data_IF_890857173801
#
_entry.id   IF_890857173801
#
_cell.length_a   1.000
_cell.length_b   1.000
_cell.length_c   1.000
_cell.angle_alpha   90.00
_cell.angle_beta   90.00
_cell.angle_gamma   90.00
#
_symmetry.space_group_name_H-M   'P 1'
#
loop_
_entity.id
_entity.type
_entity.pdbx_description
1 polymer ?
#
# COMPACT_ATOMS: atom_id res chain seq x y z
N UNK A 1 19.14 1.71 7.58
CA UNK A 1 17.90 0.56 8.97
C UNK A 1 17.39 1.32 9.78
N UNK A 2 16.15 1.85 10.20
CA UNK A 2 15.74 2.64 11.25
C UNK A 2 17.04 2.42 12.66
N UNK A 3 17.78 3.57 13.19
CA UNK A 3 17.76 2.90 14.01
C UNK A 3 17.62 3.61 15.24
N UNK A 4 16.65 4.04 15.73
CA UNK A 4 15.78 4.90 16.58
C UNK A 4 13.60 5.17 16.86
N UNK A 5 14.14 4.27 17.96
CA UNK A 5 12.27 3.69 18.09
C UNK A 5 11.91 5.16 18.60
N UNK A 6 10.93 5.93 17.98
CA UNK A 6 10.17 7.43 18.24
C UNK A 6 9.16 6.73 18.89
N UNK A 7 8.33 6.09 18.58
CA UNK A 7 7.29 5.31 19.48
C UNK A 7 7.52 4.27 20.38
N UNK A 8 6.75 4.26 21.23
CA UNK A 8 6.61 3.77 22.62
C UNK A 8 5.33 2.81 22.65
N UNK A 9 4.83 2.06 23.59
CA UNK A 9 3.62 1.60 24.29
C UNK A 9 4.38 0.59 25.41
N UNK A 10 3.39 1.13 26.20
CA UNK A 10 3.61 0.65 28.01
C UNK A 10 2.43 0.21 28.38
N UNK A 11 2.12 -0.87 28.98
CA UNK A 11 0.42 -0.57 29.78
C UNK A 11 0.82 -1.64 31.37
N UNK A 12 0.03 -1.94 32.06
CA UNK A 12 -0.26 -2.85 32.99
C UNK A 12 -0.55 -4.63 32.64
N UNK A 13 -0.37 -4.67 32.06
CA UNK A 13 -0.55 -6.19 31.22
C UNK A 13 0.98 -6.66 30.55
N UNK A 14 1.45 -7.43 30.88
CA UNK A 14 3.25 -7.51 30.82
C UNK A 14 2.32 -8.27 29.18
N UNK A 15 1.80 -9.15 28.90
CA UNK A 15 1.46 -9.82 27.43
C UNK A 15 1.58 -8.59 25.97
N UNK A 16 0.10 -7.86 26.44
CA UNK A 16 0.31 -6.77 25.80
C UNK A 16 1.55 -5.89 25.35
N UNK A 17 2.65 -5.81 26.50
CA UNK A 17 3.92 -5.13 26.57
C UNK A 17 4.99 -6.07 25.60
N UNK A 18 5.11 -7.44 25.95
CA UNK A 18 5.40 -8.30 25.51
C UNK A 18 5.41 -8.61 23.58
N UNK A 19 3.88 -8.41 23.47
CA UNK A 19 3.41 -8.47 22.03
C UNK A 19 4.27 -7.34 21.11
N UNK A 20 3.86 -5.67 22.07
CA UNK A 20 4.27 -4.85 20.97
C UNK A 20 5.57 -4.63 21.09
N UNK A 21 6.74 -5.01 22.05
CA UNK A 21 8.12 -5.63 21.62
C UNK A 21 8.46 -6.26 20.37
N UNK A 22 7.55 -7.64 20.24
CA UNK A 22 7.73 -8.59 19.33
C UNK A 22 7.57 -8.18 17.87
N UNK A 23 6.31 -7.39 18.05
CA UNK A 23 5.80 -6.20 16.62
C UNK A 23 6.96 -5.43 16.14
N UNK A 24 7.36 -4.70 17.17
CA UNK A 24 8.38 -3.72 16.76
C UNK A 24 9.78 -4.27 16.61
N UNK A 25 10.25 -5.82 17.25
CA UNK A 25 11.25 -6.37 16.43
C UNK A 25 10.96 -6.73 15.34
N UNK A 26 9.70 -7.12 14.67
CA UNK A 26 9.44 -7.43 13.37
C UNK A 26 9.60 -6.47 12.33
N UNK A 27 9.20 -5.20 12.43
CA UNK A 27 8.87 -3.87 12.05
C UNK A 27 10.65 -4.06 11.62
N UNK A 28 11.31 -4.24 12.71
CA UNK A 28 12.73 -3.34 12.37
C UNK A 28 13.91 -4.58 11.53
N UNK A 29 13.38 -5.88 11.40
CA UNK A 29 13.98 -6.96 10.42
C UNK A 29 13.19 -6.84 9.34
N UNK A 30 12.17 -6.24 9.43
CA UNK A 30 11.71 -5.98 7.60
C UNK A 30 12.10 -4.82 6.99
N UNK A 31 12.01 -3.95 7.91
CA UNK A 31 12.41 -2.54 6.94
C UNK A 31 14.51 -2.64 6.91
N UNK A 32 14.18 -2.54 5.39
CA UNK A 32 15.88 -2.27 4.64
C UNK A 32 15.91 -0.80 3.86
N UNK A 33 16.22 -1.26 2.64
CA UNK A 33 16.29 -0.56 2.05
C UNK A 33 15.17 0.42 1.38
N UNK A 34 13.99 -1.00 1.82
CA UNK A 34 12.35 -0.75 1.11
C UNK A 34 11.81 -1.69 2.39
N UNK A 35 10.36 -1.47 2.62
CA UNK A 35 9.75 -2.76 3.55
C UNK A 35 9.80 -3.73 2.77
N UNK A 36 10.20 -4.76 3.28
CA UNK A 36 9.68 -6.03 2.18
C UNK A 36 8.78 -6.93 3.44
N UNK A 37 8.39 -7.83 2.43
CA UNK A 37 7.10 -8.74 3.17
C UNK A 37 7.32 -9.58 4.41
N UNK A 38 8.62 -10.01 4.35
CA UNK A 38 9.32 -10.94 5.24
C UNK A 38 10.78 -11.30 5.27
N UNK A 39 11.29 -11.96 6.29
CA UNK A 39 12.81 -11.94 6.28
C UNK A 39 12.85 -13.18 5.71
N UNK A 40 12.00 -14.31 5.37
CA UNK A 40 12.17 -16.20 5.29
C UNK A 40 11.60 -16.17 3.90
N UNK A 41 10.35 -16.09 3.32
CA UNK A 41 9.63 -15.93 2.11
C UNK A 41 9.78 -14.64 1.56
N UNK A 42 9.70 -15.19 -0.41
CA UNK A 42 9.44 -13.63 -1.09
C UNK A 42 11.01 -12.82 -0.66
N UNK A 43 10.80 -12.13 0.29
CA UNK A 43 11.86 -11.14 0.85
C UNK A 43 11.77 -10.00 -0.50
N UNK A 44 10.59 -9.31 -1.00
CA UNK A 44 10.35 -8.30 -1.46
C UNK A 44 9.28 -7.51 -1.59
N UNK A 45 9.08 -6.32 -2.08
CA UNK A 45 8.20 -5.24 -2.12
C UNK A 45 6.73 -5.13 -2.42
N UNK A 46 6.20 -5.83 -1.39
CA UNK A 46 4.68 -6.15 -2.28
C UNK A 46 3.80 -5.15 -1.57
N UNK A 47 2.77 -4.28 -2.44
CA UNK A 47 2.15 -2.86 -1.96
C UNK A 47 1.20 -3.40 -0.56
N UNK A 48 0.48 -4.39 -1.02
CA UNK A 48 -0.18 -4.81 0.13
C UNK A 48 0.09 -5.02 1.43
N UNK A 49 1.46 -5.54 1.31
CA UNK A 49 2.10 -5.91 2.77
C UNK A 49 2.87 -4.22 3.20
N UNK A 50 3.35 -3.87 1.95
CA UNK A 50 3.70 -2.44 2.56
C UNK A 50 3.00 -0.87 2.87
N UNK A 51 1.81 -1.44 3.00
CA UNK A 51 0.84 -0.62 3.32
C UNK A 51 0.55 -1.14 4.48
N UNK A 52 0.61 -2.17 5.30
CA UNK A 52 0.65 -2.35 6.67
C UNK A 52 1.88 -2.04 7.36
N UNK A 53 2.88 -1.77 6.21
CA UNK A 53 4.09 -1.72 6.76
C UNK A 53 4.48 0.05 7.11
N UNK A 54 3.69 1.03 6.33
CA UNK A 54 3.59 1.63 6.96
C UNK A 54 2.91 2.33 7.55
N UNK A 55 1.64 1.81 7.92
CA UNK A 55 0.89 2.17 9.28
C UNK A 55 1.60 2.06 10.75
N UNK A 56 2.18 0.51 10.50
CA UNK A 56 3.03 0.00 11.47
C UNK A 56 4.55 1.37 11.90
N UNK A 57 5.32 1.99 10.73
CA UNK A 57 5.83 2.73 10.77
C UNK A 57 5.80 4.14 11.51
N UNK A 58 4.43 4.34 11.08
CA UNK A 58 4.43 5.88 11.51
C UNK A 58 4.24 5.82 12.97
N UNK A 59 3.75 4.67 13.60
CA UNK A 59 3.50 4.50 15.60
C UNK A 59 5.33 4.24 15.61
N UNK A 60 6.34 3.50 15.07
CA UNK A 60 7.23 3.07 15.44
C UNK A 60 8.10 3.86 15.05
N UNK A 61 8.89 3.64 14.27
CA UNK A 61 10.25 4.36 13.52
C UNK A 61 9.44 6.25 13.23
N UNK A 62 8.40 6.16 12.44
CA UNK A 62 8.46 7.50 11.81
C UNK A 62 9.76 7.71 10.65
N UNK A 63 9.91 6.34 9.65
CA UNK A 63 10.93 6.59 9.09
C UNK A 63 10.23 6.89 7.29
N UNK A 64 9.60 8.16 7.33
CA UNK A 64 9.19 8.50 6.59
C UNK A 64 10.08 8.51 4.63
N UNK A 65 11.55 8.16 4.73
CA UNK A 65 12.01 8.24 3.48
C UNK A 65 11.85 7.02 3.44
N UNK A 66 12.03 6.17 3.94
CA UNK A 66 11.76 4.30 3.72
C UNK A 66 10.72 4.32 3.12
N UNK A 67 9.49 5.04 3.36
CA UNK A 67 7.99 5.18 2.94
C UNK A 67 8.39 5.90 1.55
N UNK A 68 8.60 7.12 1.42
CA UNK A 68 8.56 7.51 0.03
C UNK A 68 9.66 6.77 -0.94
N UNK A 69 10.66 5.54 -0.79
CA UNK A 69 11.52 5.52 -1.74
C UNK A 69 10.37 4.08 -2.08
N UNK A 70 10.07 3.46 -0.86
CA UNK A 70 8.57 2.01 -1.24
C UNK A 70 7.87 2.22 -2.08
N UNK A 71 7.42 3.61 -1.73
CA UNK A 71 6.10 4.19 -2.53
C UNK A 71 6.63 4.57 -4.20
N UNK A 72 7.74 4.89 -4.58
CA UNK A 72 8.17 5.23 -5.69
C UNK A 72 8.79 4.33 -6.41
N UNK A 73 9.20 3.23 -5.86
CA UNK A 73 9.81 1.74 -6.48
C UNK A 73 8.38 0.99 -7.18
N UNK A 74 7.40 0.59 -6.31
CA UNK A 74 6.24 -0.22 -6.49
C UNK A 74 5.59 0.43 -7.39
N UNK A 75 5.33 2.04 -7.83
CA UNK A 75 4.73 2.37 -8.72
C UNK A 75 5.65 1.42 -10.19
N UNK A 76 6.60 1.77 -10.60
CA UNK A 76 7.38 1.04 -11.33
C UNK A 76 7.47 2.22 -12.41
N UNK A 77 7.79 1.92 -13.62
CA UNK A 77 7.82 2.70 -14.84
C UNK A 77 6.98 2.90 -15.51
N UNK A 78 6.62 4.03 -16.48
CA UNK A 78 5.91 4.30 -17.66
C UNK A 78 6.38 3.86 -18.88
N UNK A 79 5.22 3.36 -19.72
CA UNK A 79 3.73 3.02 -19.88
C UNK A 79 3.48 2.16 -18.39
N UNK A 80 2.17 2.11 -18.34
CA UNK A 80 1.49 1.32 -17.25
C UNK A 80 0.96 0.39 -17.98
N UNK A 81 1.61 -1.34 -17.95
CA UNK A 81 1.19 -1.89 -18.64
C UNK A 81 0.61 -3.69 -17.86
N UNK A 82 0.63 -3.00 -16.25
CA UNK A 82 0.05 -4.11 -15.48
C UNK A 82 -0.33 -3.60 -14.56
N UNK A 83 -0.97 -3.88 -13.62
CA UNK A 83 -1.54 -3.69 -12.22
C UNK A 83 0.03 -3.66 -11.29
N UNK A 84 0.11 -3.55 -9.94
CA UNK A 84 1.27 -3.18 -9.11
C UNK A 84 1.30 -4.22 -9.02
N UNK A 85 2.78 -4.83 -8.85
CA UNK A 85 3.12 -6.28 -8.43
C UNK A 85 1.78 -7.52 -9.25
N UNK A 86 1.25 -6.95 -9.94
CA UNK A 86 0.67 -7.92 -11.33
C UNK A 86 -0.76 -7.97 -10.40
N UNK A 87 -1.40 -7.59 -9.35
CA UNK A 87 -2.58 -7.10 -8.61
C UNK A 87 -2.98 -6.25 -8.15
N UNK A 88 -4.24 -6.87 -8.79
CA UNK A 88 -5.64 -5.71 -8.99
C UNK A 88 -5.78 -4.62 -7.67
N UNK A 89 -6.16 -5.41 -5.95
CA UNK A 89 -5.98 -5.13 -4.77
C UNK A 89 -5.03 -4.53 -4.42
N UNK A 90 -3.95 -4.44 -5.25
CA UNK A 90 -2.00 -3.94 -4.52
C UNK A 90 -2.15 -2.75 -5.78
N UNK A 91 -2.79 -2.54 -6.28
CA UNK A 91 -2.95 -0.95 -7.05
C UNK A 91 -3.46 0.06 -6.23
N UNK A 92 -4.87 -0.42 -5.88
CA UNK A 92 -5.36 0.42 -5.18
C UNK A 92 -4.98 0.95 -3.62
N UNK A 93 -4.08 -0.48 -2.89
CA UNK A 93 -3.16 -0.09 -1.66
C UNK A 93 -2.25 1.14 -1.92
N UNK A 94 -1.61 1.20 -2.88
CA UNK A 94 -0.71 1.78 -3.20
C UNK A 94 -1.16 3.44 -3.24
N UNK A 95 -2.42 3.51 -4.04
CA UNK A 95 -3.35 4.42 -3.63
C UNK A 95 -3.56 5.11 -2.71
N UNK A 96 -4.00 4.36 -1.60
CA UNK A 96 -3.84 4.71 -0.29
C UNK A 96 -2.88 4.65 0.68
N UNK A 97 -1.46 4.09 0.16
CA UNK A 97 -0.79 4.63 0.57
C UNK A 97 0.12 5.81 0.61
N UNK A 98 -0.83 6.02 -0.69
CA UNK A 98 -0.09 7.65 -1.18
C UNK A 98 -1.22 9.09 -0.08
N UNK A 99 -1.92 8.60 0.35
CA UNK A 99 -2.98 8.78 1.03
C UNK A 99 -2.57 9.38 2.67
N UNK A 100 -2.17 8.58 2.81
CA UNK A 100 -1.62 8.04 4.33
C UNK A 100 -0.52 8.85 4.48
N UNK A 101 0.37 8.37 3.56
CA UNK A 101 1.65 9.05 3.36
C UNK A 101 1.30 10.40 3.86
N UNK A 102 0.74 11.34 3.20
CA UNK A 102 0.09 12.86 3.29
C UNK A 102 -0.67 13.22 4.03
N UNK A 103 -1.20 12.22 4.86
CA UNK A 103 -1.97 12.27 6.33
C UNK A 103 -0.99 12.72 7.07
N UNK A 104 0.18 11.55 7.36
CA UNK A 104 1.27 11.61 8.50
C UNK A 104 2.18 12.39 8.79
N UNK A 105 2.60 13.20 7.50
CA UNK A 105 3.21 13.61 7.09
C UNK A 105 3.39 15.22 6.21
N UNK A 106 2.45 15.36 5.92
CA UNK A 106 2.51 16.48 5.36
C UNK A 106 3.38 17.01 3.95
N UNK A 107 3.66 16.47 4.02
CA UNK A 107 4.36 16.42 2.84
C UNK A 107 4.12 16.41 1.03
N UNK A 108 3.14 17.47 0.98
CA UNK A 108 2.99 17.62 -0.21
C UNK A 108 3.76 18.29 -1.31
N UNK A 109 5.27 18.27 -1.19
CA UNK A 109 6.11 18.74 -2.39
C UNK A 109 6.04 16.65 -2.77
N UNK A 110 6.57 16.20 -1.95
CA UNK A 110 6.99 14.29 -2.51
C UNK A 110 5.47 14.36 -3.32
N UNK A 111 3.86 14.46 -2.61
CA UNK A 111 2.84 14.35 -3.64
C UNK A 111 2.45 14.88 -4.98
N UNK A 112 3.10 15.92 -5.00
CA UNK A 112 3.31 16.95 -6.14
C UNK A 112 4.06 16.23 -7.21
N UNK A 113 5.25 15.68 -6.78
CA UNK A 113 6.03 15.07 -7.63
C UNK A 113 5.66 13.65 -8.04
N UNK A 114 4.80 13.05 -7.01
CA UNK A 114 4.26 11.43 -7.48
C UNK A 114 3.07 11.60 -8.31
N UNK A 115 2.39 12.95 -8.16
CA UNK A 115 0.90 12.98 -9.07
C UNK A 115 0.87 12.50 -10.46
N UNK A 116 2.09 13.38 -11.52
CA UNK A 116 1.61 12.68 -12.88
C UNK A 116 1.71 11.12 -12.91
N UNK A 117 2.63 10.51 -12.16
CA UNK A 117 2.37 9.01 -12.09
C UNK A 117 1.26 8.30 -11.13
N UNK A 118 0.59 8.81 -10.42
CA UNK A 118 -0.92 8.49 -10.27
C UNK A 118 -1.91 8.60 -10.95
N UNK A 119 -1.50 9.80 -11.77
CA UNK A 119 -2.30 9.72 -13.04
C UNK A 119 -2.63 8.80 -14.19
N UNK A 120 -1.17 8.58 -14.99
CA UNK A 120 -1.10 7.86 -15.28
C UNK A 120 -1.28 6.27 -15.11
N UNK A 121 -1.37 6.17 -13.43
CA UNK A 121 -1.72 4.78 -12.94
C UNK A 121 -3.35 4.77 -12.88
N UNK A 122 -3.88 5.58 -12.67
CA UNK A 122 -5.34 5.99 -12.50
C UNK A 122 -6.11 5.58 -13.87
N UNK A 123 -5.44 6.05 -14.84
CA UNK A 123 -5.79 6.40 -16.34
C UNK A 123 -5.74 4.80 -16.92
N UNK A 124 -4.20 4.08 -16.57
CA UNK A 124 -4.70 2.27 -16.71
C UNK A 124 -6.04 2.04 -16.21
N UNK A 125 -5.99 1.93 -14.36
CA UNK A 125 -6.99 1.59 -14.31
C UNK A 125 -8.54 2.25 -14.68
N UNK A 126 -8.85 2.95 -15.27
CA UNK A 126 -10.26 3.94 -15.50
C UNK A 126 -10.36 3.13 -16.75
N UNK A 127 -9.20 2.41 -17.46
CA UNK A 127 -9.76 1.77 -18.97
C UNK A 127 -9.59 0.39 -18.93
N UNK A 128 -9.88 -0.01 -17.59
CA UNK A 128 -10.30 -1.43 -16.98
C UNK A 128 -11.81 -1.23 -16.58
N UNK A 129 -12.54 0.09 -16.64
CA UNK A 129 -13.41 -0.36 -16.22
C UNK A 129 -14.62 -0.89 -17.07
N UNK A 130 -15.45 -1.35 -16.83
CA UNK A 130 -16.93 -1.71 -17.80
C UNK A 130 -17.45 -0.66 -17.89
N UNK A 131 -18.76 -0.72 -18.61
CA UNK A 131 -19.97 0.54 -19.14
C UNK A 131 -20.54 1.04 -17.68
N UNK A 132 -20.40 0.24 -16.67
CA UNK A 132 -21.16 1.04 -15.79
C UNK A 132 -20.32 1.73 -14.49
N UNK A 133 -19.24 1.85 -15.05
CA UNK A 133 -18.07 2.47 -14.04
C UNK A 133 -17.46 1.46 -13.43
N UNK A 134 -17.86 0.21 -13.16
CA UNK A 134 -17.09 -0.51 -12.24
C UNK A 134 -15.40 -1.14 -12.91
N UNK A 135 -14.69 -1.41 -11.77
CA UNK A 135 -13.17 -2.69 -12.30
C UNK A 135 -13.70 -3.91 -11.48
N UNK A 136 -13.56 -4.53 -12.73
CA UNK A 136 -13.09 -6.19 -12.67
C UNK A 136 -11.59 -6.31 -13.45
N UNK A 137 -11.63 -8.01 -12.41
CA UNK A 137 -10.65 -8.15 -12.66
C UNK A 137 -10.45 -9.09 -14.44
N UNK A 138 -9.46 -8.67 -15.38
CA UNK A 138 -9.35 -8.60 -16.71
C UNK A 138 -8.05 -10.03 -16.75
N UNK A 139 -8.12 -10.38 -18.16
CA UNK A 139 -6.90 -11.21 -18.44
C UNK A 139 -5.74 -11.18 -17.75
N UNK A 140 -4.88 -11.96 -17.17
CA UNK A 140 -3.68 -11.31 -16.64
C UNK A 140 -3.50 -10.81 -15.43
N UNK A 141 -4.58 -10.49 -14.92
CA UNK A 141 -5.09 -9.86 -13.69
C UNK A 141 -5.02 -10.78 -12.52
N UNK A 142 -3.98 -10.69 -11.42
CA UNK A 142 -4.50 -11.27 -10.37
C UNK A 142 -5.14 -10.71 -9.01
N UNK A 143 -6.55 -11.24 -8.71
CA UNK A 143 -7.30 -10.47 -8.03
C UNK A 143 -7.05 -11.47 -6.75
N UNK A 144 -6.66 -10.83 -5.90
CA UNK A 144 -6.05 -11.42 -4.96
C UNK A 144 -6.94 -11.37 -3.46
N UNK A 145 -7.89 -10.83 -3.09
CA UNK A 145 -8.48 -10.47 -1.78
C UNK A 145 -8.25 -10.79 -0.46
N UNK A 146 -7.88 -12.46 -0.93
CA UNK A 146 -7.40 -12.96 0.60
C UNK A 146 -6.99 -14.07 -0.40
N UNK A 147 -5.81 -14.85 0.60
CA UNK A 147 -5.26 -16.37 0.89
C UNK A 147 -6.91 -17.46 0.74
N UNK A 148 -7.59 -16.89 0.21
CA UNK A 148 -8.81 -18.26 0.62
C UNK A 148 -9.28 -18.44 -0.79
N UNK A 149 -8.37 -19.21 -1.45
CA UNK A 149 -8.75 -19.95 -2.82
C UNK A 149 -9.82 -20.93 -2.53
N UNK A 150 -10.84 -21.25 -3.17
CA UNK A 150 -12.02 -22.54 -3.27
C UNK A 150 -12.49 -22.52 -1.98
N UNK A 151 -12.76 -20.78 -1.24
CA UNK A 151 -13.92 -20.43 -0.28
C UNK A 151 -14.79 -18.91 -1.15
N UNK A 152 -13.89 -17.60 -1.94
CA UNK A 152 -14.07 -16.95 -2.16
C UNK A 152 -14.29 -16.92 -3.78
N UNK A 153 -15.59 -16.76 -3.99
CA UNK A 153 -15.61 -16.53 -6.05
C UNK A 153 -14.59 -14.98 -6.25
N UNK A 154 -14.06 -15.04 -6.93
CA UNK A 154 -13.16 -13.45 -7.00
C UNK A 154 -13.34 -13.31 -8.14
N UNK A 155 -14.59 -13.78 -9.25
CA UNK A 155 -15.03 -13.59 -10.34
C UNK A 155 -15.98 -12.22 -10.40
N UNK A 156 -15.32 -11.48 -11.45
CA UNK A 156 -16.47 -9.80 -11.62
C UNK A 156 -16.22 -8.90 -11.18
N UNK A 157 -17.98 -8.19 -10.42
CA UNK A 157 -17.47 -7.06 -10.02
C UNK A 157 -17.06 -7.32 -8.53
N UNK A 158 -16.31 -7.46 -7.52
CA UNK A 158 -16.38 -7.75 -6.63
C UNK A 158 -16.72 -6.15 -5.65
N UNK A 159 -17.22 -6.12 -4.43
CA UNK A 159 -17.60 -5.01 -3.49
C UNK A 159 -16.02 -4.62 -3.06
N UNK A 160 -15.51 -5.75 -2.45
CA UNK A 160 -14.22 -5.22 -1.57
C UNK A 160 -13.55 -4.73 -3.04
N UNK A 161 -13.49 -4.81 -4.26
CA UNK A 161 -12.94 -4.10 -5.12
C UNK A 161 -13.21 -2.57 -5.38
N UNK A 162 -14.65 -2.84 -5.56
CA UNK A 162 -15.04 -1.45 -5.35
C UNK A 162 -15.09 -0.34 -4.58
N UNK A 163 -14.60 -1.00 -3.57
CA UNK A 163 -14.63 0.15 -2.23
C UNK A 163 -13.05 0.71 -2.14
N UNK A 164 -12.39 -0.13 -2.75
CA UNK A 164 -11.04 0.19 -2.85
C UNK A 164 -10.76 1.10 -3.86
N UNK A 165 -11.31 0.70 -5.19
CA UNK A 165 -11.45 1.58 -5.78
C UNK A 165 -11.97 3.12 -6.03
N UNK A 166 -13.05 3.31 -5.35
CA UNK A 166 -13.98 4.42 -5.06
C UNK A 166 -12.61 5.25 -4.03
N UNK A 167 -11.89 4.51 -3.14
CA UNK A 167 -11.30 5.03 -1.78
C UNK A 167 -9.85 5.69 -2.37
N UNK A 168 -9.78 5.22 -3.93
CA UNK A 168 -8.45 5.33 -4.61
C UNK A 168 -8.85 6.51 -5.57
N UNK A 169 -10.26 6.52 -6.26
CA UNK A 169 -10.32 8.10 -6.80
C UNK A 169 -10.23 9.24 -5.70
N UNK A 170 -11.14 9.15 -4.63
CA UNK A 170 -10.61 10.00 -3.38
C UNK A 170 -10.02 10.08 -3.13
N UNK A 171 -8.50 9.74 -3.07
CA UNK A 171 -7.15 9.81 -2.53
C UNK A 171 -6.64 11.00 -4.06
N UNK A 172 -7.02 10.30 -5.44
CA UNK A 172 -6.53 11.29 -6.61
C UNK A 172 -7.45 12.43 -6.33
N UNK A 173 -8.55 12.66 -6.09
CA UNK A 173 -9.06 14.16 -5.69
C UNK A 173 -8.31 15.14 -4.55
N UNK A 174 -7.67 14.45 -3.22
CA UNK A 174 -7.60 15.10 -2.44
C UNK A 174 -5.92 15.91 -3.37
N UNK A 175 -5.25 14.97 -3.55
CA UNK A 175 -3.77 14.56 -4.45
C UNK A 175 -4.06 15.70 -5.77
N UNK A 176 -5.22 16.05 -5.85
CA UNK A 176 -5.70 17.28 -7.07
C UNK A 176 -5.63 18.34 -6.59
N UNK A 177 -6.03 18.71 -5.28
CA UNK A 177 -6.68 20.21 -5.03
C UNK A 177 -5.30 20.51 -3.85
N UNK A 178 -3.92 19.95 -4.02
CA UNK A 178 -2.50 20.13 -3.78
C UNK A 178 -1.88 20.36 -4.23
#
# INVERSE_FOLDING_TARGET
MPETYRGSFQCDNDLLNRIWEIGAYTMHLTTREFFIDGIKRDRWVWSGDAIQSYLMNYYLFFDSETVKRTIWQLRGKDPVTSHINTIMDYTFYWFLSVYDYYMYTGDEKFVKQLYPRMKSLMEYVLGRTDSDGMVQGMTGDWVFVDWADGYLDKKGQLAFEQVLFCKSLETMALCAGL
#
